data_IF_546128412045
#
_entry.id   IF_546128412045
#
_cell.length_a   1.000
_cell.length_b   1.000
_cell.length_c   1.000
_cell.angle_alpha   90.00
_cell.angle_beta   90.00
_cell.angle_gamma   90.00
#
_symmetry.space_group_name_H-M   'P 1'
#
loop_
_entity.id
_entity.type
_entity.pdbx_description
1 polymer ?
#
# COMPACT_ATOMS: atom_id res chain seq x y z
N UNK A 1 -18.19 -15.89 -26.68
CA UNK A 1 -18.67 -15.40 -24.77
C UNK A 1 -18.02 -13.95 -24.85
N UNK A 2 -19.04 -13.73 -23.66
CA UNK A 2 -19.10 -11.89 -24.11
C UNK A 2 -18.42 -11.70 -22.86
N UNK A 3 -17.70 -10.41 -22.05
CA UNK A 3 -17.05 -10.08 -21.22
C UNK A 3 -17.48 -8.79 -21.06
N UNK A 4 -18.33 -8.80 -19.52
CA UNK A 4 -18.73 -7.03 -19.46
C UNK A 4 -17.79 -5.81 -18.75
N UNK A 5 -17.34 -5.49 -19.68
CA UNK A 5 -16.56 -4.36 -19.12
C UNK A 5 -17.32 -3.19 -17.97
N UNK A 6 -16.28 -2.56 -17.24
CA UNK A 6 -16.63 -1.71 -15.99
C UNK A 6 -17.39 -0.72 -15.83
N UNK A 7 -17.62 0.12 -17.41
CA UNK A 7 -18.78 0.58 -17.60
C UNK A 7 -19.96 0.15 -18.31
N UNK A 8 -20.43 -1.24 -17.93
CA UNK A 8 -21.76 -1.91 -18.34
C UNK A 8 -21.66 -2.58 -19.95
N UNK A 9 -20.77 -2.22 -20.90
CA UNK A 9 -20.51 -2.33 -21.96
C UNK A 9 -20.20 -4.18 -22.64
N UNK A 10 -20.31 -4.82 -23.49
CA UNK A 10 -20.16 -6.19 -23.57
C UNK A 10 -18.95 -6.05 -24.81
N UNK A 11 -18.11 -6.59 -24.41
CA UNK A 11 -16.85 -6.94 -25.46
C UNK A 11 -17.14 -8.25 -26.03
N UNK A 12 -16.95 -8.78 -27.25
CA UNK A 12 -17.36 -9.72 -27.54
C UNK A 12 -15.58 -10.29 -27.40
N UNK A 13 -15.26 -11.54 -26.69
CA UNK A 13 -14.25 -12.46 -26.65
C UNK A 13 -14.18 -13.44 -28.19
N UNK A 14 -13.31 -12.86 -28.60
CA UNK A 14 -13.14 -13.45 -30.26
C UNK A 14 -12.82 -15.10 -30.25
N UNK A 15 -11.60 -14.96 -29.60
CA UNK A 15 -10.79 -16.47 -29.35
C UNK A 15 -10.01 -16.61 -28.21
N UNK A 16 -9.81 -17.98 -27.62
CA UNK A 16 -9.01 -18.33 -26.41
C UNK A 16 -7.64 -18.70 -27.06
N UNK A 17 -6.66 -18.32 -26.59
CA UNK A 17 -5.47 -18.77 -26.87
C UNK A 17 -4.82 -19.60 -25.41
N UNK A 18 -4.34 -20.89 -25.18
CA UNK A 18 -4.13 -21.72 -24.45
C UNK A 18 -2.52 -21.52 -24.32
N UNK A 19 -1.22 -21.07 -23.20
CA UNK A 19 -0.38 -21.29 -22.95
C UNK A 19 -0.08 -20.02 -23.18
N UNK A 20 -0.63 -19.42 -23.67
CA UNK A 20 0.44 -17.83 -24.22
C UNK A 20 1.77 -17.74 -23.32
N UNK A 21 2.99 -17.52 -23.63
CA UNK A 21 4.19 -17.34 -23.10
C UNK A 21 4.51 -15.68 -23.09
N UNK A 22 4.02 -15.28 -21.90
CA UNK A 22 4.63 -13.48 -21.77
C UNK A 22 5.61 -13.00 -20.70
N UNK A 23 6.06 -12.00 -20.79
CA UNK A 23 7.21 -11.64 -20.06
C UNK A 23 6.87 -10.42 -19.33
N UNK A 24 7.18 -9.89 -17.84
CA UNK A 24 6.91 -8.85 -17.06
C UNK A 24 8.32 -8.78 -16.38
N UNK A 25 8.91 -7.85 -16.90
CA UNK A 25 10.45 -7.19 -16.64
C UNK A 25 10.99 -8.06 -17.08
N UNK A 26 11.69 -8.94 -15.76
CA UNK A 26 12.56 -10.33 -16.16
C UNK A 26 11.89 -11.29 -15.70
N UNK A 27 10.65 -11.64 -15.43
CA UNK A 27 10.03 -12.73 -15.09
C UNK A 27 9.13 -13.62 -16.17
N UNK A 28 9.17 -14.42 -16.55
CA UNK A 28 8.36 -15.70 -17.60
C UNK A 28 7.07 -15.68 -16.97
N UNK A 29 5.97 -15.76 -17.45
CA UNK A 29 4.56 -16.21 -17.33
C UNK A 29 3.88 -16.94 -18.46
N UNK A 30 3.22 -17.85 -17.76
CA UNK A 30 2.04 -18.81 -18.41
C UNK A 30 0.44 -18.68 -18.69
N UNK A 31 -0.08 -18.21 -19.03
CA UNK A 31 -1.40 -18.24 -18.87
C UNK A 31 -2.35 -18.54 -20.55
N UNK A 32 -3.50 -18.57 -20.11
CA UNK A 32 -3.88 -18.39 -21.20
C UNK A 32 -5.04 -16.83 -21.33
N UNK A 33 -4.57 -16.67 -22.78
CA UNK A 33 -5.19 -15.47 -23.26
C UNK A 33 -6.62 -15.29 -24.25
N UNK A 34 -7.27 -13.94 -24.01
CA UNK A 34 -8.44 -14.11 -24.55
C UNK A 34 -8.47 -12.73 -25.54
N UNK A 35 -8.91 -13.35 -26.92
CA UNK A 35 -8.64 -11.56 -28.31
C UNK A 35 -9.79 -11.06 -27.89
N UNK A 36 -10.19 -9.79 -27.20
CA UNK A 36 -10.51 -9.24 -27.21
C UNK A 36 -10.48 -7.49 -28.25
N UNK A 37 -11.26 -7.07 -28.72
CA UNK A 37 -11.01 -5.70 -29.56
C UNK A 37 -11.33 -4.46 -28.36
N UNK A 38 -9.98 -4.58 -27.67
CA UNK A 38 -9.61 -3.57 -26.90
C UNK A 38 -8.86 -2.45 -27.33
N UNK A 39 -9.65 -1.53 -27.59
CA UNK A 39 -9.14 -0.16 -28.21
C UNK A 39 -7.85 0.76 -27.31
N UNK A 40 -6.68 0.84 -27.93
CA UNK A 40 -5.60 1.62 -27.25
C UNK A 40 -4.51 0.85 -25.90
N UNK A 41 -4.65 -0.98 -25.77
CA UNK A 41 -4.16 -1.23 -25.26
C UNK A 41 -3.51 -2.62 -25.43
N UNK A 42 -2.39 -3.31 -25.84
CA UNK A 42 -1.98 -4.54 -26.42
C UNK A 42 -1.98 -5.74 -25.46
N UNK A 43 -2.37 -5.58 -24.05
CA UNK A 43 -2.46 -7.15 -23.44
C UNK A 43 -3.08 -6.24 -22.22
N UNK A 44 -4.50 -7.16 -21.18
CA UNK A 44 -5.16 -6.58 -20.35
C UNK A 44 -4.73 -7.36 -19.08
N UNK A 45 -4.16 -7.84 -18.21
CA UNK A 45 -3.81 -8.65 -16.97
C UNK A 45 -5.02 -8.88 -15.84
N UNK A 46 -6.18 -9.25 -15.92
CA UNK A 46 -7.06 -9.52 -15.02
C UNK A 46 -6.88 -10.42 -13.95
N UNK A 47 -7.29 -9.90 -12.52
CA UNK A 47 -7.48 -10.75 -11.44
C UNK A 47 -7.61 -12.25 -11.28
N UNK A 48 -7.47 -12.64 -12.01
CA UNK A 48 -7.22 -14.31 -12.23
C UNK A 48 -5.91 -13.93 -12.14
N UNK A 49 -4.91 -13.82 -13.09
CA UNK A 49 -3.50 -13.62 -13.38
C UNK A 49 -3.22 -13.48 -12.10
N UNK A 50 -3.29 -11.95 -11.62
CA UNK A 50 -2.77 -11.87 -10.19
C UNK A 50 -2.89 -12.66 -9.02
N UNK A 51 -4.02 -13.19 -8.97
CA UNK A 51 -4.65 -14.19 -8.14
C UNK A 51 -3.57 -15.51 -8.24
N UNK A 52 -2.77 -16.02 -8.87
CA UNK A 52 -1.71 -17.09 -9.03
C UNK A 52 -0.28 -16.60 -8.89
N UNK A 53 -0.43 -15.44 -8.59
CA UNK A 53 0.80 -14.70 -8.16
C UNK A 53 1.17 -14.92 -6.54
N UNK A 54 -0.18 -15.17 -5.95
CA UNK A 54 0.33 -14.85 -4.31
C UNK A 54 -0.24 -13.50 -4.16
N UNK A 55 0.21 -13.26 -2.39
CA UNK A 55 0.34 -11.85 -2.35
C UNK A 55 1.18 -11.15 -3.02
N UNK A 56 0.43 -9.85 -3.44
CA UNK A 56 1.01 -8.68 -4.27
C UNK A 56 1.22 -7.47 -2.97
N UNK A 57 1.91 -7.04 -3.51
CA UNK A 57 2.00 -5.24 -3.07
C UNK A 57 2.33 -4.53 -4.10
N UNK A 58 1.41 -3.07 -4.09
CA UNK A 58 1.00 -2.69 -5.15
C UNK A 58 1.40 -1.05 -4.61
N UNK A 59 2.53 -0.48 -4.98
CA UNK A 59 3.26 0.77 -4.78
C UNK A 59 2.90 1.80 -5.85
N UNK A 60 1.61 2.63 -5.33
CA UNK A 60 0.89 3.44 -6.53
C UNK A 60 1.62 4.88 -6.98
N UNK A 61 2.47 5.21 -5.56
CA UNK A 61 3.54 6.15 -5.70
C UNK A 61 4.64 5.97 -7.01
N UNK A 62 5.70 4.50 -6.62
CA UNK A 62 6.37 3.86 -7.76
C UNK A 62 6.32 3.74 -8.91
N UNK A 63 4.49 3.04 -9.18
CA UNK A 63 3.69 2.48 -10.06
C UNK A 63 4.42 1.20 -10.38
N UNK A 64 4.39 0.45 -9.20
CA UNK A 64 5.16 -0.94 -9.34
C UNK A 64 4.45 -2.07 -8.61
N UNK A 65 4.74 -2.92 -8.92
CA UNK A 65 3.82 -4.56 -8.64
C UNK A 65 5.39 -5.22 -7.54
N UNK A 66 5.20 -5.72 -6.68
CA UNK A 66 6.30 -6.49 -6.12
C UNK A 66 5.56 -7.68 -5.75
N UNK A 67 6.34 -8.76 -5.42
CA UNK A 67 5.35 -10.22 -4.64
C UNK A 67 5.60 -9.52 -3.22
N UNK A 68 4.42 -9.70 -2.26
CA UNK A 68 4.69 -9.71 -0.93
C UNK A 68 5.96 -10.67 -0.89
N UNK A 69 7.34 -10.85 -0.24
CA UNK A 69 7.72 -11.43 0.56
C UNK A 69 6.50 -10.86 1.74
N UNK A 70 6.25 -12.71 2.29
CA UNK A 70 5.53 -12.30 3.37
C UNK A 70 6.50 -11.75 4.19
N UNK A 71 5.44 -10.27 4.94
CA UNK A 71 6.17 -9.95 6.09
C UNK A 71 6.97 -10.60 7.07
N UNK A 72 8.04 -10.62 7.39
CA UNK A 72 8.80 -11.18 8.42
C UNK A 72 8.58 -10.16 9.28
N UNK A 73 7.21 -10.46 9.84
CA UNK A 73 7.35 -10.06 11.09
C UNK A 73 7.95 -11.34 11.49
N UNK A 74 9.26 -10.97 12.33
CA UNK A 74 9.90 -11.20 12.70
C UNK A 74 9.65 -11.83 14.24
N UNK A 75 8.33 -12.95 14.19
CA UNK A 75 7.87 -13.12 15.22
C UNK A 75 9.11 -13.41 16.26
N UNK A 76 9.83 -12.70 16.87
CA UNK A 76 10.83 -13.26 17.56
C UNK A 76 10.07 -14.19 18.17
N UNK A 77 10.43 -15.49 18.48
CA UNK A 77 10.47 -16.68 19.13
C UNK A 77 10.83 -16.55 20.16
N UNK A 78 9.99 -16.52 21.10
CA UNK A 78 10.45 -15.45 22.39
C UNK A 78 11.34 -16.79 23.25
N UNK A 79 12.55 -16.94 22.88
CA UNK A 79 13.58 -18.23 23.33
C UNK A 79 14.95 -17.44 24.23
N UNK A 80 14.53 -16.09 24.64
CA UNK A 80 15.86 -15.41 24.69
C UNK A 80 15.44 -14.49 26.13
N UNK A 81 15.85 -14.47 27.28
CA UNK A 81 15.93 -13.47 28.09
C UNK A 81 15.84 -12.34 27.70
N UNK A 82 16.41 -11.58 27.26
CA UNK A 82 16.94 -10.69 26.33
C UNK A 82 15.88 -9.79 25.23
N UNK A 83 15.00 -10.70 24.69
CA UNK A 83 14.43 -9.84 23.33
C UNK A 83 14.41 -8.71 23.25
N UNK A 84 13.91 -7.66 24.72
CA UNK A 84 13.58 -6.04 24.62
C UNK A 84 15.27 -5.64 24.19
N UNK A 85 16.43 -6.27 24.63
CA UNK A 85 17.23 -5.74 24.80
C UNK A 85 17.87 -5.30 22.89
N UNK A 86 17.59 -6.62 22.44
CA UNK A 86 18.03 -6.79 21.24
C UNK A 86 17.28 -6.31 20.34
N UNK A 87 15.68 -5.73 20.77
CA UNK A 87 14.77 -4.85 20.06
C UNK A 87 15.20 -3.74 19.96
N UNK A 88 15.55 -3.01 21.20
CA UNK A 88 16.47 -1.50 21.14
C UNK A 88 17.62 -1.28 20.33
N UNK A 89 18.38 -2.74 20.25
CA UNK A 89 19.95 -2.11 19.19
C UNK A 89 19.03 -2.17 17.82
N UNK A 90 18.30 -2.98 17.45
CA UNK A 90 18.08 -3.69 16.10
C UNK A 90 16.89 -2.30 15.44
N UNK A 91 16.28 -1.28 16.39
CA UNK A 91 15.68 -0.36 16.38
C UNK A 91 16.41 0.89 16.59
N UNK A 92 17.72 0.89 16.86
CA UNK A 92 18.46 1.83 17.64
C UNK A 92 18.11 3.30 16.29
N UNK A 93 18.18 3.17 15.42
CA UNK A 93 17.84 4.34 14.57
C UNK A 93 16.37 5.07 14.70
N UNK A 94 15.21 4.50 15.49
CA UNK A 94 14.58 5.42 15.62
C UNK A 94 14.35 6.25 16.61
N UNK A 95 15.59 6.36 17.51
CA UNK A 95 15.65 6.90 18.67
C UNK A 95 16.73 7.92 18.56
N UNK A 96 17.08 7.95 17.01
CA UNK A 96 18.47 8.63 16.93
C UNK A 96 17.39 9.95 16.68
N UNK A 97 18.63 11.51 17.13
CA UNK A 97 17.68 12.91 16.67
C UNK A 97 17.38 12.52 15.62
N UNK A 98 16.59 13.39 14.83
CA UNK A 98 16.64 13.42 13.53
C UNK A 98 17.51 14.27 12.87
N UNK A 99 18.14 14.26 11.96
CA UNK A 99 19.23 15.54 11.22
C UNK A 99 18.24 15.73 10.63
N UNK A 100 17.41 16.56 10.05
CA UNK A 100 17.16 17.81 9.31
C UNK A 100 15.52 17.58 8.70
N UNK A 101 14.93 18.59 8.28
CA UNK A 101 13.06 18.50 8.27
C UNK A 101 12.70 17.00 7.44
N UNK A 102 11.69 16.54 8.08
CA UNK A 102 10.87 15.40 8.06
C UNK A 102 11.04 15.10 5.91
N UNK A 103 11.04 14.17 5.80
CA UNK A 103 10.72 13.90 4.22
C UNK A 103 9.58 14.51 3.74
N UNK A 104 9.63 15.14 2.10
CA UNK A 104 8.36 15.65 1.65
C UNK A 104 7.36 14.69 2.04
N UNK A 105 6.03 14.90 1.90
CA UNK A 105 5.00 14.32 1.91
C UNK A 105 4.02 14.41 0.75
N UNK A 106 3.58 13.55 0.01
CA UNK A 106 2.51 13.73 -0.95
C UNK A 106 0.85 14.67 -0.30
N UNK A 107 0.93 14.58 1.13
CA UNK A 107 -0.23 15.48 1.69
C UNK A 107 0.36 15.85 2.88
N UNK A 108 0.20 17.49 2.23
CA UNK A 108 0.72 18.68 3.59
C UNK A 108 -0.64 19.08 4.28
N UNK A 109 -0.76 18.18 5.49
CA UNK A 109 -2.12 18.85 6.56
C UNK A 109 -2.02 20.32 7.14
N UNK A 110 -2.42 21.63 6.41
CA UNK A 110 -2.02 22.68 6.75
C UNK A 110 -3.28 23.09 7.60
N UNK A 111 -3.52 23.36 8.75
CA UNK A 111 -4.54 24.37 9.74
C UNK A 111 -4.71 25.45 8.98
N UNK A 112 -5.55 25.68 7.75
CA UNK A 112 -5.66 26.73 7.17
C UNK A 112 -6.36 27.96 8.06
N UNK A 113 -5.42 29.14 8.52
CA UNK A 113 -5.42 30.37 9.06
C UNK A 113 -6.55 31.42 8.56
N UNK A 114 -7.49 32.32 8.70
CA UNK A 114 -7.97 33.57 8.25
C UNK A 114 -7.01 34.39 8.09
N UNK A 115 -6.74 34.80 7.40
CA UNK A 115 -6.23 36.44 7.15
C UNK A 115 -5.93 37.41 8.18
N UNK A 116 -4.97 37.75 8.84
CA UNK A 116 -5.40 38.92 10.36
C UNK A 116 -6.08 37.97 11.40
N UNK A 117 -5.86 36.85 11.88
CA UNK A 117 -5.95 35.56 12.87
C UNK A 117 -4.87 36.31 13.85
N UNK A 118 -5.16 36.94 14.74
CA UNK A 118 -4.39 36.34 16.01
C UNK A 118 -3.57 35.21 16.89
N UNK A 119 -2.15 35.37 17.04
CA UNK A 119 -1.82 33.38 17.56
C UNK A 119 -2.72 33.10 18.47
N UNK A 120 -3.08 32.07 18.76
CA UNK A 120 -3.84 31.48 19.45
C UNK A 120 -3.17 30.70 20.34
N UNK A 121 -2.82 31.20 21.57
CA UNK A 121 -2.42 30.64 22.75
C UNK A 121 -3.75 29.90 23.56
N UNK A 122 -4.19 28.78 22.97
CA UNK A 122 -4.59 28.05 23.65
C UNK A 122 -4.18 27.56 25.15
N UNK A 123 -4.59 27.49 26.41
CA UNK A 123 -3.72 26.59 27.68
C UNK A 123 -4.41 25.04 27.20
N UNK A 124 -3.74 24.26 27.53
CA UNK A 124 -4.11 23.04 27.53
C UNK A 124 -5.23 22.68 28.10
N UNK A 125 -6.11 22.15 27.70
CA UNK A 125 -8.32 21.38 28.11
C UNK A 125 -7.96 21.39 30.29
N UNK A 126 -8.01 21.84 31.02
CA UNK A 126 -8.38 21.29 32.08
C UNK A 126 -9.50 20.53 32.26
N UNK A 127 -9.81 19.40 32.02
CA UNK A 127 -11.27 18.69 32.21
C UNK A 127 -11.19 19.15 33.94
N UNK A 128 -12.43 19.07 34.27
CA UNK A 128 -12.98 18.67 35.72
C UNK A 128 -12.60 17.56 35.72
N UNK A 129 -12.87 16.98 37.18
CA UNK A 129 -11.73 16.21 37.48
C UNK A 129 -13.06 14.79 36.81
N UNK A 130 -14.21 14.79 37.15
CA UNK A 130 -15.37 13.97 36.72
C UNK A 130 -15.22 13.75 35.03
N UNK A 131 -15.22 14.58 34.25
CA UNK A 131 -14.46 14.20 33.09
C UNK A 131 -13.40 13.23 32.38
N UNK A 132 -12.84 12.60 33.60
CA UNK A 132 -11.86 12.42 32.98
C UNK A 132 -11.99 10.54 33.08
N UNK A 133 -12.82 10.30 33.86
CA UNK A 133 -12.98 9.22 33.83
C UNK A 133 -14.19 8.65 32.39
N UNK A 134 -14.59 9.48 31.85
CA UNK A 134 -15.19 8.89 30.62
C UNK A 134 -14.32 9.00 29.13
N UNK A 135 -12.83 9.68 29.29
CA UNK A 135 -12.10 9.67 28.25
C UNK A 135 -11.14 8.00 28.52
N UNK A 136 -11.64 7.28 29.28
CA UNK A 136 -10.89 5.68 29.42
C UNK A 136 -11.33 4.66 28.19
#
# INVERSE_FOLDING_TARGET
>A
MHVTGGNGDQVACSSMFPGVKFMVGCAHFVANGYAMPIGGHDMVLGVGFFGELGPILWDFGEHCIDKETPPALNSLTAASDNLLGSLLVKFSNLFREPAGLPPHRSISHHIRLLPGTNAVAVRPYRYAHIQKDELK
#
